data_IF_404706850066
#
_entry.id   IF_404706850066
#
_cell.length_a   1.000
_cell.length_b   1.000
_cell.length_c   1.000
_cell.angle_alpha   90.00
_cell.angle_beta   90.00
_cell.angle_gamma   90.00
#
_symmetry.space_group_name_H-M   'P 1'
#
loop_
_entity.id
_entity.type
_entity.pdbx_description
1 polymer ?
#
# COMPACT_ATOMS: atom_id res chain seq x y z
N UNK A 1 0.30 -14.54 -4.43
CA UNK A 1 1.67 -13.51 -4.72
C UNK A 1 1.91 -13.09 -3.19
N UNK A 2 2.98 -13.04 -3.01
CA UNK A 2 3.29 -12.00 -1.34
C UNK A 2 3.34 -10.52 -1.93
N UNK A 3 2.35 -9.99 -1.80
CA UNK A 3 2.53 -8.50 -1.94
C UNK A 3 2.32 -8.31 -0.41
N UNK A 4 3.37 -7.14 0.25
CA UNK A 4 3.48 -6.72 1.45
C UNK A 4 2.10 -5.85 1.89
N UNK A 5 0.94 -5.80 0.93
CA UNK A 5 0.33 -4.43 1.09
C UNK A 5 -0.99 -5.05 -0.14
N UNK A 6 -1.60 -5.98 0.54
CA UNK A 6 -2.67 -6.39 -0.20
C UNK A 6 -4.13 -6.03 -0.54
N UNK A 7 -4.10 -4.57 -0.92
CA UNK A 7 -5.34 -3.91 -1.21
C UNK A 7 -6.43 -4.19 -2.03
N UNK A 8 -6.14 -5.58 -2.88
CA UNK A 8 -7.15 -6.31 -4.25
C UNK A 8 -7.54 -7.40 -3.34
N UNK A 9 -6.74 -7.50 -2.50
CA UNK A 9 -7.25 -8.56 -1.55
C UNK A 9 -8.84 -8.38 -0.71
N UNK A 10 -8.50 -6.98 -0.04
CA UNK A 10 -9.37 -6.64 0.37
C UNK A 10 -10.87 -5.91 -0.21
N UNK A 11 -10.55 -5.68 -1.96
CA UNK A 11 -11.60 -5.90 -2.27
C UNK A 11 -12.25 -6.69 -2.81
N UNK A 12 -11.79 -7.79 -3.23
CA UNK A 12 -12.45 -9.22 -3.78
C UNK A 12 -13.05 -9.86 -1.96
N UNK A 13 -12.93 -8.89 -0.85
CA UNK A 13 -13.98 -9.62 0.06
C UNK A 13 -14.83 -8.56 0.29
N UNK A 14 -14.96 -7.38 -0.74
CA UNK A 14 -16.27 -6.71 -0.76
C UNK A 14 -15.88 -5.11 0.12
N UNK A 15 -14.61 -5.01 0.17
CA UNK A 15 -14.14 -3.77 1.03
C UNK A 15 -14.56 -3.08 -0.14
N UNK A 16 -15.32 -1.69 0.12
CA UNK A 16 -15.31 -0.70 -0.89
C UNK A 16 -14.48 0.79 -0.50
N UNK A 17 -14.18 0.78 0.77
CA UNK A 17 -13.14 1.78 1.37
C UNK A 17 -12.77 1.33 2.04
N UNK A 18 -10.61 1.67 1.60
CA UNK A 18 -10.04 1.45 2.55
C UNK A 18 -8.86 1.83 2.83
N UNK A 19 -8.19 1.90 4.15
CA UNK A 19 -7.28 2.47 4.55
C UNK A 19 -6.26 1.86 4.81
N UNK A 20 -5.30 2.24 3.67
CA UNK A 20 -3.91 1.16 3.65
C UNK A 20 -2.83 1.63 4.50
N UNK A 21 -1.78 1.03 4.93
CA UNK A 21 -0.53 1.75 5.89
C UNK A 21 0.17 1.10 4.94
N UNK A 22 1.28 1.93 4.39
CA UNK A 22 2.65 1.30 4.00
C UNK A 22 3.77 1.67 4.66
N UNK A 23 4.47 0.67 4.94
CA UNK A 23 5.82 0.80 5.62
C UNK A 23 6.93 1.01 4.51
N UNK A 24 7.25 2.15 3.99
CA UNK A 24 8.30 1.88 2.78
C UNK A 24 9.85 2.17 3.48
N UNK A 25 10.88 1.16 2.59
CA UNK A 25 12.35 1.25 3.44
C UNK A 25 12.84 0.87 5.00
N UNK A 26 11.75 -0.26 5.42
CA UNK A 26 12.43 -0.76 6.25
C UNK A 26 13.27 -1.89 6.12
N UNK A 27 13.89 -2.49 5.30
CA UNK A 27 15.08 -2.89 4.34
C UNK A 27 16.28 -2.49 4.47
N UNK A 28 16.45 -1.10 4.56
CA UNK A 28 17.68 -0.83 4.71
C UNK A 28 18.16 0.58 3.36
N UNK A 29 19.02 1.09 3.86
CA UNK A 29 19.26 2.17 2.51
C UNK A 29 21.02 2.03 1.91
N UNK A 30 20.79 2.08 1.01
CA UNK A 30 22.18 1.47 -0.27
C UNK A 30 23.40 1.32 0.36
N UNK A 31 23.68 2.66 1.14
CA UNK A 31 24.52 2.52 2.43
C UNK A 31 25.33 1.46 2.91
N UNK A 32 24.21 0.10 2.93
CA UNK A 32 25.16 -0.94 3.86
C UNK A 32 24.81 -2.06 3.23
N UNK A 33 24.75 -2.32 1.96
CA UNK A 33 24.94 -3.16 1.10
C UNK A 33 26.11 -3.50 0.63
N UNK A 34 26.84 -4.44 1.61
CA UNK A 34 28.13 -5.13 1.30
C UNK A 34 28.60 -6.43 1.40
N UNK A 35 28.49 -7.34 0.76
CA UNK A 35 28.17 -8.53 0.49
C UNK A 35 26.92 -9.05 -0.50
N UNK A 36 26.93 -10.82 -0.65
CA UNK A 36 25.93 -11.05 -1.86
C UNK A 36 24.30 -11.21 -1.13
N UNK A 37 24.59 -11.42 0.56
CA UNK A 37 23.50 -11.61 1.08
C UNK A 37 22.56 -10.17 1.04
N UNK A 38 23.39 -8.42 1.25
CA UNK A 38 23.06 -7.24 1.66
C UNK A 38 21.98 -7.02 -0.07
N UNK A 39 22.75 -7.24 -1.18
CA UNK A 39 22.41 -7.67 -2.29
C UNK A 39 20.96 -8.04 -2.66
N UNK A 40 21.05 -9.41 -2.13
CA UNK A 40 19.77 -10.05 -2.43
C UNK A 40 18.68 -9.78 -1.80
N UNK A 41 19.00 -9.11 -0.35
CA UNK A 41 18.46 -8.16 0.49
C UNK A 41 17.66 -7.32 0.18
N UNK A 42 18.02 -6.14 -0.64
CA UNK A 42 17.85 -5.24 -1.86
C UNK A 42 17.11 -5.71 -2.81
N UNK A 43 17.12 -6.41 -3.85
CA UNK A 43 16.88 -6.62 -4.82
C UNK A 43 15.20 -7.26 -4.61
N UNK A 44 15.23 -8.17 -3.43
CA UNK A 44 13.87 -8.78 -2.65
C UNK A 44 13.17 -7.76 -1.69
N UNK A 45 13.40 -6.67 -1.44
CA UNK A 45 12.77 -5.21 -1.44
C UNK A 45 12.53 -4.72 -2.64
N UNK A 46 13.26 -4.11 -3.27
CA UNK A 46 12.97 -3.70 -4.71
C UNK A 46 11.74 -3.97 -4.99
N UNK A 47 11.57 -5.63 -5.30
CA UNK A 47 10.77 -6.51 -6.10
C UNK A 47 9.40 -6.40 -5.38
N UNK A 48 9.60 -6.43 -3.77
CA UNK A 48 8.39 -6.31 -3.23
C UNK A 48 7.52 -4.76 -3.06
N UNK A 49 8.26 -4.00 -3.08
CA UNK A 49 7.87 -2.31 -3.48
C UNK A 49 7.38 -2.23 -5.18
N UNK A 50 8.07 -2.87 -6.53
CA UNK A 50 7.41 -2.39 -7.38
C UNK A 50 5.88 -3.38 -7.12
N UNK A 51 6.00 -4.32 -6.92
CA UNK A 51 4.38 -5.15 -6.84
C UNK A 51 3.84 -4.19 -5.57
N UNK A 52 3.74 -3.93 -4.82
CA UNK A 52 3.19 -3.56 -4.01
C UNK A 52 2.31 -2.06 -4.78
N UNK A 53 3.39 -1.10 -5.66
CA UNK A 53 3.17 -0.26 -6.28
C UNK A 53 1.57 -0.74 -7.13
N UNK A 54 2.12 -1.86 -7.96
CA UNK A 54 1.28 -2.59 -8.88
C UNK A 54 0.19 -2.35 -8.42
N UNK A 55 0.15 -3.06 -6.94
CA UNK A 55 -1.14 -3.50 -6.76
C UNK A 55 -2.40 -2.47 -6.42
N UNK A 56 -1.29 -1.27 -5.63
CA UNK A 56 -2.25 0.20 -5.26
C UNK A 56 -2.73 0.31 -6.79
N UNK A 57 -1.72 0.49 -7.48
CA UNK A 57 -2.70 1.38 -8.84
C UNK A 57 -3.72 0.31 -9.56
N UNK A 58 -3.64 -0.82 -9.44
CA UNK A 58 -4.81 -1.71 -9.71
C UNK A 58 -5.60 -1.63 -8.81
N UNK A 59 -5.46 -1.79 -7.44
CA UNK A 59 -6.86 -0.72 -6.55
C UNK A 59 -7.19 0.09 -6.53
N UNK A 60 -6.68 1.03 -7.03
CA UNK A 60 -7.09 2.60 -7.77
C UNK A 60 -8.05 2.74 -8.86
N UNK A 61 -8.02 1.17 -9.85
CA UNK A 61 -9.07 1.76 -11.04
C UNK A 61 -9.88 0.77 -10.27
N UNK A 62 -10.05 -0.38 -9.59
CA UNK A 62 -11.27 -0.88 -8.83
C UNK A 62 -12.66 -0.35 -8.51
N UNK A 63 -12.63 1.42 -8.69
CA UNK A 63 -13.80 1.98 -8.12
C UNK A 63 -13.67 2.09 -6.40
N UNK A 64 -13.22 1.23 -5.65
CA UNK A 64 -12.82 1.39 -4.64
C UNK A 64 -11.67 2.46 -3.83
N UNK A 65 -12.60 3.30 -2.51
CA UNK A 65 -11.56 4.24 -2.17
C UNK A 65 -10.73 3.78 -1.20
N UNK A 66 -9.24 3.98 -1.90
CA UNK A 66 -8.15 4.05 -1.13
C UNK A 66 -7.35 4.84 -0.63
N UNK A 67 -7.49 5.22 0.91
CA UNK A 67 -6.61 6.18 1.52
C UNK A 67 -5.26 4.87 2.15
N UNK A 68 -4.36 5.82 1.12
CA UNK A 68 -2.69 5.90 1.66
C UNK A 68 -1.77 6.44 2.25
N UNK A 69 -1.67 5.76 3.55
CA UNK A 69 -1.04 6.32 4.32
C UNK A 69 0.73 5.52 4.49
N UNK A 70 1.73 6.30 3.33
CA UNK A 70 3.16 6.07 3.48
C UNK A 70 4.08 6.64 4.69
N UNK A 71 4.89 5.49 5.25
CA UNK A 71 5.20 6.25 6.31
C UNK A 71 6.84 5.46 5.99
N UNK A 72 7.72 6.53 6.11
CA UNK A 72 9.08 6.38 5.71
C UNK A 72 9.92 5.90 6.88
N UNK A 73 10.47 4.66 7.00
CA UNK A 73 11.11 4.43 7.74
C UNK A 73 12.86 5.12 7.51
N UNK A 74 13.26 6.28 7.77
CA UNK A 74 14.14 6.97 7.39
C UNK A 74 15.67 6.25 8.39
N UNK A 75 15.40 5.60 9.27
CA UNK A 75 16.41 5.87 10.33
C UNK A 75 16.63 4.17 10.56
N UNK A 76 18.29 4.22 10.21
CA UNK A 76 19.07 2.96 10.01
C UNK A 76 18.61 2.51 11.65
N UNK A 77 17.40 1.66 12.09
CA UNK A 77 17.02 0.70 12.67
C UNK A 77 17.01 -0.22 11.84
N UNK A 78 17.72 -1.27 12.44
CA UNK A 78 17.76 -2.74 11.51
C UNK A 78 15.94 -3.34 11.87
N UNK A 79 16.00 -4.20 10.61
CA UNK A 79 14.27 -4.42 10.63
C UNK A 79 14.20 -5.68 11.80
N UNK A 80 15.37 -6.38 12.77
CA UNK A 80 15.60 -7.06 13.46
C UNK A 80 15.88 -6.11 15.11
N UNK A 81 15.90 -4.97 15.17
CA UNK A 81 15.61 -4.60 16.36
C UNK A 81 14.83 -4.26 16.51
N UNK A 82 14.12 -5.20 17.61
CA UNK A 82 13.15 -4.85 18.58
C UNK A 82 13.27 -4.16 19.62
N UNK A 83 14.70 -3.81 20.36
CA UNK A 83 14.81 -2.80 21.25
C UNK A 83 14.36 -1.53 21.10
N UNK A 84 14.30 -0.75 20.10
CA UNK A 84 12.96 0.49 19.63
C UNK A 84 11.74 0.52 19.34
N UNK A 85 11.32 -0.74 19.54
CA UNK A 85 9.83 -1.47 19.50
C UNK A 85 8.89 0.21 20.13
N UNK A 86 9.25 0.69 21.09
CA UNK A 86 8.34 1.90 21.55
C UNK A 86 8.46 3.32 20.40
N UNK A 87 9.79 3.37 20.28
CA UNK A 87 10.29 4.35 19.74
C UNK A 87 9.92 4.66 18.03
N UNK A 88 8.96 3.02 17.83
CA UNK A 88 8.86 2.90 16.33
C UNK A 88 7.55 3.30 16.03
N UNK A 89 6.25 3.10 17.59
CA UNK A 89 5.25 2.85 17.58
C UNK A 89 5.12 4.33 17.89
N UNK A 90 5.57 5.05 18.55
CA UNK A 90 5.78 6.80 18.72
C UNK A 90 5.65 7.22 17.38
N UNK A 91 6.76 6.96 16.68
CA UNK A 91 6.48 7.79 15.20
C UNK A 91 5.51 6.94 14.50
N UNK A 92 5.10 5.79 14.43
CA UNK A 92 3.97 5.47 13.63
C UNK A 92 2.85 6.14 13.92
N UNK A 93 2.60 6.54 15.15
CA UNK A 93 1.55 7.44 15.89
C UNK A 93 1.53 8.75 15.29
N UNK A 94 2.67 9.39 15.05
CA UNK A 94 2.87 10.82 14.77
C UNK A 94 2.68 10.83 13.83
N UNK A 95 3.47 10.08 12.60
CA UNK A 95 3.21 10.07 11.26
C UNK A 95 1.37 9.55 10.89
N UNK A 96 0.63 8.88 11.70
CA UNK A 96 -0.63 8.62 11.57
C UNK A 96 -1.41 10.13 11.94
N UNK A 97 -1.38 11.33 12.88
CA UNK A 97 -1.78 12.20 13.14
C UNK A 97 -1.62 13.18 12.53
N UNK A 98 0.11 13.34 11.59
CA UNK A 98 0.37 14.24 11.06
C UNK A 98 -0.41 14.08 9.52
N UNK A 99 -0.68 12.58 9.09
CA UNK A 99 -1.55 12.47 8.40
C UNK A 99 -2.95 12.81 8.08
N UNK A 100 -3.51 12.89 9.37
CA UNK A 100 -4.95 12.86 9.11
C UNK A 100 -5.41 13.98 9.46
N UNK A 101 -4.69 14.89 9.94
CA UNK A 101 -4.52 16.54 10.03
C UNK A 101 -4.75 16.88 8.57
N UNK A 102 -3.89 16.94 7.96
CA UNK A 102 -4.01 17.13 6.55
C UNK A 102 -5.09 16.28 5.41
N UNK A 103 -5.40 14.82 5.67
CA UNK A 103 -6.31 14.18 5.07
C UNK A 103 -7.46 13.60 6.41
N UNK A 104 -8.11 14.18 6.47
CA UNK A 104 -9.57 14.08 7.23
C UNK A 104 -10.53 12.67 6.50
N UNK A 105 -9.88 11.46 7.52
CA UNK A 105 -11.00 10.21 6.95
C UNK A 105 -12.31 10.57 6.92
N UNK A 106 -12.35 10.62 5.89
CA UNK A 106 -14.96 10.79 5.67
C UNK A 106 -15.16 9.29 5.25
N UNK A 107 -15.46 8.54 5.99
CA UNK A 107 -15.73 7.44 5.56
C UNK A 107 -17.16 7.71 5.16
N UNK A 108 -17.67 7.67 3.90
CA UNK A 108 -18.78 7.50 3.12
C UNK A 108 -19.60 6.31 3.52
N UNK A 109 -21.17 6.76 2.77
CA UNK A 109 -21.88 5.87 2.97
C UNK A 109 -21.63 4.85 1.96
N UNK A 110 -21.73 3.30 2.62
CA UNK A 110 -21.12 2.19 1.77
C UNK A 110 -22.20 1.94 0.16
N UNK A 111 -23.03 2.38 -0.37
CA UNK A 111 -23.67 2.27 -1.54
C UNK A 111 -23.04 3.13 -2.22
N UNK A 112 -22.64 4.35 -2.16
CA UNK A 112 -21.47 5.21 -2.88
C UNK A 112 -20.72 4.55 -3.49
N UNK A 113 -19.78 3.77 -2.62
CA UNK A 113 -18.68 3.05 -3.34
C UNK A 113 -18.77 1.92 -4.02
N UNK A 114 -19.83 1.11 -3.30
CA UNK A 114 -20.62 0.15 -4.37
C UNK A 114 -20.56 0.86 -5.55
N UNK A 115 -21.56 1.97 -5.89
CA UNK A 115 -21.97 1.84 -7.07
C UNK A 115 -20.90 2.08 -7.80
N UNK A 116 -19.25 3.31 -7.54
CA UNK A 116 -18.44 3.57 -8.18
C UNK A 116 -17.71 2.44 -8.55
N UNK A 117 -17.82 0.96 -7.91
CA UNK A 117 -17.32 -0.27 -8.59
C UNK A 117 -18.16 -0.75 -9.44
N UNK A 118 -19.33 -0.55 -9.34
CA UNK A 118 -20.33 -1.24 -10.53
C UNK A 118 -20.41 -0.52 -11.63
N UNK A 119 -20.05 0.77 -11.22
CA UNK A 119 -19.57 1.68 -13.12
C UNK A 119 -18.09 1.22 -13.23
N UNK A 120 -17.09 1.16 -12.66
CA UNK A 120 -15.86 0.62 -12.91
C UNK A 120 -15.47 -0.74 -13.59
N UNK A 121 -16.71 -1.68 -12.87
CA UNK A 121 -16.77 -2.69 -13.71
C UNK A 121 -17.47 -3.35 -14.88
N UNK A 122 -18.15 -2.28 -15.48
CA UNK A 122 -19.10 -1.99 -16.61
C UNK A 122 -18.10 -1.51 -17.71
N UNK A 123 -17.35 -0.03 -17.20
CA UNK A 123 -16.38 0.38 -18.13
C UNK A 123 -15.33 -1.01 -18.72
N UNK A 124 -14.26 -1.64 -17.58
CA UNK A 124 -13.74 -2.96 -17.95
C UNK A 124 -14.09 -3.63 -19.23
N UNK A 125 -15.82 -4.43 -18.61
CA UNK A 125 -16.39 -5.15 -19.75
C UNK A 125 -16.64 -4.43 -21.49
N UNK A 126 -16.50 -3.36 -21.44
CA UNK A 126 -16.82 -2.62 -22.43
C UNK A 126 -15.41 -2.78 -23.29
N UNK A 127 -14.39 -2.12 -22.41
CA UNK A 127 -13.08 -2.34 -23.48
C UNK A 127 -12.84 -3.63 -23.67
N UNK A 128 -13.22 -4.73 -23.27
CA UNK A 128 -12.56 -6.15 -23.68
C UNK A 128 -13.52 -6.56 -24.49
N UNK A 129 -14.57 -5.70 -24.80
CA UNK A 129 -15.55 -6.31 -26.10
C UNK A 129 -14.97 -5.59 -27.12
N UNK A 130 -14.68 -4.54 -26.75
CA UNK A 130 -13.75 -3.53 -28.39
C UNK A 130 -12.18 -4.44 -28.59
N UNK A 131 -12.11 -4.83 -27.66
CA UNK A 131 -10.58 -5.29 -27.75
C UNK A 131 -10.49 -6.52 -28.58
N UNK A 132 -11.69 -6.82 -28.93
CA UNK A 132 -11.95 -8.39 -29.70
C UNK A 132 -12.45 -8.15 -31.00
N UNK A 133 -12.77 -7.25 -31.60
CA UNK A 133 -12.40 -7.01 -33.20
C UNK A 133 -11.10 -6.14 -33.38
#
# INVERSE_FOLDING_TARGET
MLTKLPPLAAIERGATQILALNVAGALGSAQEARGMLAVAGRALSQAKEVMTQREIDQARLSGAELHLLEIEAKEAIAFWDFSQADKLKERGQLAAQAWLATNPLRLGAPWRAAARMREAGRGRQLERLASQD
#
